data_IF_055926621915
#
_entry.id   IF_055926621915
#
_cell.length_a   1.000
_cell.length_b   1.000
_cell.length_c   1.000
_cell.angle_alpha   90.00
_cell.angle_beta   90.00
_cell.angle_gamma   90.00
#
_symmetry.space_group_name_H-M   'P 1'
#
loop_
_entity.id
_entity.type
_entity.pdbx_description
1 polymer ?
#
# COMPACT_ATOMS: atom_id res chain seq x y z
N UNK A 1 3.52 -44.67 24.12
CA UNK A 1 3.80 -43.63 25.20
C UNK A 1 3.53 -42.11 24.58
N UNK A 2 2.63 -41.71 25.58
CA UNK A 2 2.77 -40.20 24.68
C UNK A 2 3.88 -39.32 25.10
N UNK A 3 4.34 -38.71 24.22
CA UNK A 3 5.22 -37.55 24.44
C UNK A 3 4.71 -36.55 25.44
N UNK A 4 5.02 -36.04 26.20
CA UNK A 4 4.61 -35.34 27.41
C UNK A 4 4.58 -34.02 26.60
N UNK A 5 3.42 -33.16 26.74
CA UNK A 5 2.95 -32.30 26.24
C UNK A 5 4.25 -30.67 26.48
N UNK A 6 5.05 -30.14 25.90
CA UNK A 6 6.00 -29.24 26.37
C UNK A 6 4.76 -28.16 26.69
N UNK A 7 5.13 -27.58 27.80
CA UNK A 7 4.68 -25.80 28.51
C UNK A 7 4.40 -25.08 27.15
N UNK A 8 3.87 -24.44 27.24
CA UNK A 8 3.00 -23.42 26.12
C UNK A 8 4.17 -21.94 25.97
N UNK A 9 4.96 -21.41 26.86
CA UNK A 9 5.87 -20.47 27.16
C UNK A 9 7.07 -21.39 26.16
N UNK A 10 7.52 -22.82 26.06
CA UNK A 10 8.48 -23.12 25.36
C UNK A 10 8.36 -22.74 23.89
N UNK A 11 6.53 -23.36 23.43
CA UNK A 11 6.49 -22.99 22.41
C UNK A 11 6.48 -21.22 21.65
N UNK A 12 6.00 -20.53 22.89
CA UNK A 12 6.03 -18.95 22.52
C UNK A 12 7.89 -18.62 22.85
N UNK A 13 8.73 -19.30 23.30
CA UNK A 13 10.18 -18.93 23.08
C UNK A 13 10.47 -19.21 21.54
N UNK A 14 10.44 -20.54 20.91
CA UNK A 14 10.29 -21.11 20.00
C UNK A 14 10.22 -19.49 18.78
N UNK A 15 8.70 -19.59 18.79
CA UNK A 15 8.18 -18.59 17.94
C UNK A 15 8.87 -17.35 18.13
N UNK A 16 9.37 -16.65 19.09
CA UNK A 16 10.38 -15.25 19.32
C UNK A 16 11.47 -15.61 18.50
N UNK A 17 11.80 -16.73 18.37
CA UNK A 17 13.27 -16.47 17.76
C UNK A 17 13.32 -16.84 16.49
N UNK A 18 11.91 -16.62 16.01
CA UNK A 18 11.66 -16.75 14.78
C UNK A 18 11.61 -15.34 13.61
N UNK A 19 12.53 -14.76 12.80
CA UNK A 19 12.30 -13.21 12.34
C UNK A 19 11.45 -13.56 11.24
N UNK A 20 11.12 -14.28 10.59
CA UNK A 20 10.84 -14.50 9.11
C UNK A 20 9.21 -15.31 9.10
N UNK A 21 8.27 -14.39 8.04
CA UNK A 21 7.03 -14.82 8.29
C UNK A 21 6.87 -16.22 7.53
N UNK A 22 8.20 -16.47 6.57
CA UNK A 22 8.18 -17.74 6.08
C UNK A 22 8.35 -18.78 6.98
N UNK A 23 9.05 -18.46 8.12
CA UNK A 23 9.64 -19.58 9.69
C UNK A 23 8.64 -19.83 10.09
N UNK A 24 8.05 -18.89 10.97
CA UNK A 24 6.72 -18.86 11.84
C UNK A 24 5.82 -20.00 10.75
N UNK A 25 4.95 -19.41 9.24
CA UNK A 25 4.22 -19.98 8.77
C UNK A 25 4.76 -21.79 8.38
N UNK A 26 5.83 -22.33 8.24
CA UNK A 26 6.42 -23.46 8.10
C UNK A 26 6.19 -24.37 9.59
N UNK A 27 6.70 -23.43 10.66
CA UNK A 27 5.98 -24.03 11.73
C UNK A 27 4.98 -24.24 12.50
N UNK A 28 4.04 -23.57 11.91
CA UNK A 28 2.74 -23.74 11.67
C UNK A 28 2.14 -24.93 11.21
N UNK A 29 2.37 -24.96 9.66
CA UNK A 29 2.67 -25.68 8.93
C UNK A 29 3.19 -27.33 9.50
N UNK A 30 4.10 -27.66 9.83
CA UNK A 30 4.17 -28.63 11.01
C UNK A 30 3.68 -29.08 11.86
N UNK A 31 2.97 -28.11 12.69
CA UNK A 31 2.05 -28.98 13.84
C UNK A 31 0.56 -28.17 14.27
N UNK A 32 -0.05 -28.20 14.73
CA UNK A 32 -1.55 -27.68 15.11
C UNK A 32 -1.17 -27.17 16.29
N UNK A 33 -0.52 -27.51 17.39
CA UNK A 33 -0.30 -26.99 18.33
C UNK A 33 0.60 -25.31 18.07
N UNK A 34 1.50 -25.50 17.06
CA UNK A 34 1.83 -24.28 17.13
C UNK A 34 1.08 -23.50 16.17
N UNK A 35 -0.02 -23.62 15.30
CA UNK A 35 -1.02 -23.40 14.80
C UNK A 35 -1.62 -21.94 15.23
N UNK A 36 -2.34 -22.31 16.46
CA UNK A 36 -2.65 -21.70 17.42
C UNK A 36 -1.83 -20.41 17.67
N UNK A 37 -0.57 -20.26 17.99
CA UNK A 37 -0.13 -19.33 18.83
C UNK A 37 0.69 -18.73 17.64
N UNK A 38 1.09 -19.40 16.54
CA UNK A 38 1.58 -18.59 15.46
C UNK A 38 0.78 -17.64 14.57
N UNK A 39 -0.36 -17.81 14.31
CA UNK A 39 -1.10 -16.80 13.72
C UNK A 39 -1.33 -15.21 14.73
N UNK A 40 -1.51 -15.76 16.07
CA UNK A 40 -0.77 -14.37 16.68
C UNK A 40 0.70 -13.71 16.17
N UNK A 41 1.74 -14.41 16.37
CA UNK A 41 2.74 -13.71 15.67
C UNK A 41 2.67 -13.58 14.40
N UNK A 42 2.27 -13.69 13.63
CA UNK A 42 1.86 -13.25 12.62
C UNK A 42 1.41 -12.42 12.02
N UNK A 43 0.44 -11.93 12.66
CA UNK A 43 -0.08 -10.69 13.11
C UNK A 43 0.54 -9.21 13.55
N UNK A 44 1.47 -10.26 15.13
CA UNK A 44 1.97 -9.18 15.36
C UNK A 44 3.55 -8.69 13.93
N UNK A 45 3.89 -9.01 13.47
CA UNK A 45 4.62 -8.84 12.77
C UNK A 45 4.65 -7.99 11.21
N UNK A 46 2.99 -7.57 11.59
CA UNK A 46 2.63 -6.41 10.54
C UNK A 46 1.92 -7.29 9.48
N UNK A 47 0.98 -6.49 8.84
CA UNK A 47 0.63 -7.80 7.49
C UNK A 47 0.44 -6.41 6.24
N UNK A 48 1.18 -6.71 5.25
CA UNK A 48 1.94 -6.16 3.75
C UNK A 48 1.27 -6.59 2.52
N UNK A 49 -0.03 -6.00 2.09
CA UNK A 49 -0.94 -6.09 0.73
C UNK A 49 -0.17 -5.63 -0.17
N UNK A 50 0.06 -5.85 -1.30
CA UNK A 50 0.67 -5.87 -2.43
C UNK A 50 -0.11 -5.80 -3.75
N UNK A 51 -0.85 -7.04 -3.56
CA UNK A 51 -1.92 -7.76 -4.31
C UNK A 51 -3.45 -8.20 -4.42
N UNK A 52 -3.92 -8.03 -5.29
CA UNK A 52 -5.62 -8.69 -4.85
C UNK A 52 -5.54 -9.87 -4.15
N UNK A 53 -4.35 -11.15 -4.64
CA UNK A 53 -4.41 -12.18 -4.58
C UNK A 53 -4.30 -12.18 -2.91
N UNK A 54 -3.32 -11.39 -2.27
CA UNK A 54 -2.75 -11.23 -1.32
C UNK A 54 -3.83 -10.58 -0.56
N UNK A 55 -4.82 -9.78 -1.01
CA UNK A 55 -5.93 -9.05 -0.31
C UNK A 55 -7.04 -10.09 0.37
N UNK A 56 -7.59 -10.76 -0.75
CA UNK A 56 -8.19 -12.11 -0.77
C UNK A 56 -7.75 -13.29 0.35
N UNK A 57 -6.34 -13.36 0.26
CA UNK A 57 -5.62 -14.53 0.73
C UNK A 57 -5.58 -14.27 2.76
N UNK A 58 -5.84 -12.75 2.63
CA UNK A 58 -5.40 -11.88 4.26
C UNK A 58 -6.73 -11.93 4.39
N UNK A 59 -7.78 -11.79 3.99
CA UNK A 59 -9.10 -12.10 3.83
C UNK A 59 -10.12 -13.21 4.21
N UNK A 60 -8.94 -13.93 3.56
CA UNK A 60 -9.62 -15.79 3.98
C UNK A 60 -9.14 -16.22 5.42
N UNK A 61 -7.81 -15.90 5.68
CA UNK A 61 -7.22 -15.80 7.02
C UNK A 61 -7.81 -15.56 8.00
N UNK A 62 -8.05 -13.92 7.96
CA UNK A 62 -8.69 -13.34 8.83
C UNK A 62 -10.28 -13.96 9.07
N UNK A 63 -10.99 -14.39 8.28
CA UNK A 63 -12.39 -14.96 8.55
C UNK A 63 -11.85 -16.03 9.33
N UNK A 64 -11.15 -17.16 8.65
CA UNK A 64 -11.34 -18.35 9.19
C UNK A 64 -11.02 -18.65 10.94
N UNK A 65 -10.07 -17.78 11.10
CA UNK A 65 -9.11 -17.55 12.48
C UNK A 65 -9.87 -16.35 13.35
N UNK A 66 -10.88 -15.76 12.73
CA UNK A 66 -11.44 -14.88 13.69
C UNK A 66 -12.90 -14.39 13.34
N UNK A 67 -13.04 -14.52 12.37
CA UNK A 67 -14.56 -14.21 11.89
C UNK A 67 -15.69 -15.30 12.60
N UNK A 68 -14.98 -16.20 11.40
CA UNK A 68 -15.86 -17.72 11.83
C UNK A 68 -16.35 -17.75 13.09
N UNK A 69 -15.10 -17.71 14.10
CA UNK A 69 -14.94 -17.56 15.63
C UNK A 69 -15.81 -16.67 16.45
N UNK A 70 -15.89 -15.32 15.96
CA UNK A 70 -16.75 -14.33 16.45
C UNK A 70 -15.59 -13.90 17.83
N UNK A 71 -14.06 -14.02 17.15
CA UNK A 71 -13.28 -13.42 18.07
C UNK A 71 -12.58 -11.92 17.14
N UNK A 72 -11.86 -11.13 17.91
CA UNK A 72 -11.18 -9.87 18.00
C UNK A 72 -10.00 -10.35 17.80
N UNK A 73 -9.25 -9.32 16.54
CA UNK A 73 -7.88 -9.41 16.82
C UNK A 73 -7.31 -8.16 17.20
N UNK A 74 -6.21 -8.39 18.62
CA UNK A 74 -5.55 -7.16 18.77
C UNK A 74 -4.10 -7.34 19.07
N UNK A 75 -3.76 -8.64 18.06
CA UNK A 75 -2.46 -8.81 17.51
C UNK A 75 -1.58 -7.95 16.75
N UNK A 76 -2.62 -7.79 15.71
CA UNK A 76 -2.43 -6.49 14.08
C UNK A 76 -2.38 -5.49 14.96
N UNK A 77 -1.16 -5.26 14.64
CA UNK A 77 -0.35 -3.54 14.68
C UNK A 77 -0.39 -2.68 13.83
N UNK A 78 0.21 -3.40 12.49
CA UNK A 78 0.55 -2.89 11.47
C UNK A 78 -0.10 -3.38 10.29
N UNK A 79 -0.63 -1.96 9.89
CA UNK A 79 -1.56 -3.09 8.01
C UNK A 79 -1.24 -1.75 6.99
N UNK A 80 -0.34 -3.07 5.98
CA UNK A 80 0.12 -2.01 4.78
C UNK A 80 -0.79 -2.33 3.62
N UNK A 81 -1.64 -1.40 2.42
CA UNK A 81 -2.26 -2.07 1.59
C UNK A 81 -1.43 -0.89 0.56
N UNK A 82 -0.88 -1.40 -0.51
CA UNK A 82 -0.60 -0.86 -1.46
C UNK A 82 -0.19 -1.45 -2.65
N UNK A 83 -1.74 -1.29 -3.81
CA UNK A 83 -1.54 -1.72 -4.93
C UNK A 83 -0.81 -1.37 -6.09
N UNK A 84 -0.20 -1.53 -6.69
CA UNK A 84 0.65 -1.16 -8.01
C UNK A 84 -0.55 -1.80 -8.80
N UNK A 85 -1.16 -0.41 -9.66
CA UNK A 85 -2.33 -0.37 -10.39
C UNK A 85 -1.74 -0.01 -11.79
N UNK A 86 -0.51 0.39 -11.81
CA UNK A 86 0.05 0.00 -13.17
C UNK A 86 0.90 -0.71 -13.55
N UNK A 87 1.21 -2.09 -13.27
CA UNK A 87 1.39 -3.17 -13.48
C UNK A 87 0.85 -3.99 -15.08
N UNK A 88 -0.69 -3.56 -15.43
CA UNK A 88 -1.40 -4.25 -16.71
C UNK A 88 -1.22 -3.45 -17.55
N UNK A 89 -0.21 -1.72 -17.75
CA UNK A 89 -0.14 -1.24 -18.97
C UNK A 89 0.74 -1.91 -19.66
N UNK A 90 0.24 -2.99 -20.33
CA UNK A 90 1.16 -3.89 -21.37
C UNK A 90 2.44 -2.84 -21.51
N UNK A 91 3.92 -2.93 -21.90
CA UNK A 91 4.81 -2.78 -21.69
C UNK A 91 4.71 -2.56 -23.56
N UNK A 92 4.64 -1.19 -23.48
CA UNK A 92 4.06 -0.98 -25.19
C UNK A 92 5.28 -1.08 -25.20
N UNK A 93 5.60 -2.33 -26.50
CA UNK A 93 6.56 -2.80 -26.60
C UNK A 93 7.11 -2.17 -28.22
N UNK A 94 7.41 -0.99 -28.10
CA UNK A 94 7.95 0.22 -29.34
C UNK A 94 9.18 -0.60 -29.69
N UNK A 95 9.05 -2.10 -29.99
CA UNK A 95 9.61 -2.57 -31.30
C UNK A 95 9.26 -1.72 -32.48
N UNK A 96 9.46 -0.57 -32.60
CA UNK A 96 10.04 -0.01 -33.74
C UNK A 96 11.58 -1.29 -34.04
N UNK A 97 10.46 -2.56 -34.83
CA UNK A 97 11.68 -3.12 -35.55
C UNK A 97 12.32 -2.53 -36.72
N UNK A 98 12.83 -1.29 -35.95
CA UNK A 98 13.72 -0.70 -36.85
C UNK A 98 15.09 -1.38 -37.83
N UNK A 99 14.71 -2.34 -39.08
CA UNK A 99 14.94 -3.05 -39.61
C UNK A 99 16.42 -2.73 -40.32
N UNK A 100 17.43 -2.57 -39.44
CA UNK A 100 18.93 -2.44 -39.67
C UNK A 100 19.78 -3.15 -40.03
N UNK A 101 19.98 -3.88 -40.49
CA UNK A 101 20.74 -4.66 -41.28
C UNK A 101 21.90 -3.92 -40.89
N UNK A 102 22.34 -4.84 -39.86
CA UNK A 102 24.21 -4.63 -39.73
C UNK A 102 24.81 -5.72 -39.73
N UNK A 103 25.28 -5.41 -40.93
CA UNK A 103 26.24 -6.41 -41.06
C UNK A 103 27.49 -7.08 -40.05
N UNK A 104 27.74 -8.07 -39.86
CA UNK A 104 28.97 -8.56 -38.91
C UNK A 104 30.03 -8.20 -38.86
N UNK A 105 30.51 -7.45 -37.61
CA UNK A 105 31.80 -7.61 -37.46
C UNK A 105 32.88 -7.86 -36.59
N UNK A 106 32.90 -9.03 -36.26
CA UNK A 106 34.02 -9.75 -35.07
C UNK A 106 34.69 -8.98 -34.67
N UNK A 107 34.53 -8.66 -33.51
CA UNK A 107 35.87 -7.88 -33.12
C UNK A 107 35.95 -8.32 -31.20
N UNK A 108 36.75 -9.40 -31.17
CA UNK A 108 37.88 -10.03 -29.97
C UNK A 108 38.52 -9.16 -29.33
N UNK A 109 38.82 -9.28 -27.70
CA UNK A 109 39.42 -8.76 -27.30
C UNK A 109 38.97 -7.32 -25.81
N UNK A 110 39.07 -7.70 -24.43
CA UNK A 110 39.17 -6.70 -23.77
C UNK A 110 38.64 -7.31 -22.16
N UNK A 111 39.58 -8.42 -21.48
CA UNK A 111 39.90 -8.41 -20.46
C UNK A 111 40.58 -7.32 -19.53
N UNK A 112 39.25 -6.85 -18.94
CA UNK A 112 40.25 -5.46 -17.73
C UNK A 112 39.27 -5.34 -16.33
N UNK A 113 40.03 -6.25 -15.57
CA UNK A 113 39.74 -5.39 -14.08
C UNK A 113 40.36 -4.63 -14.12
N UNK A 114 39.58 -3.79 -13.47
CA UNK A 114 39.79 -2.23 -11.92
C UNK A 114 38.90 -1.68 -11.08
N UNK A 115 39.62 -1.53 -10.43
CA UNK A 115 38.68 -1.17 -8.88
C UNK A 115 39.04 0.13 -9.01
N UNK A 116 37.86 0.78 -8.39
CA UNK A 116 37.82 2.02 -7.41
C UNK A 116 37.17 2.23 -6.50
N UNK A 117 36.84 2.84 -5.56
CA UNK A 117 36.51 3.57 -4.57
C UNK A 117 36.26 4.94 -5.32
N UNK A 118 35.12 5.50 -4.57
CA UNK A 118 35.12 7.03 -4.46
C UNK A 118 34.23 7.45 -3.38
N UNK A 119 34.65 7.79 -2.43
CA UNK A 119 34.00 8.71 -1.32
C UNK A 119 33.95 10.10 -1.98
N UNK A 120 32.55 10.46 -1.64
CA UNK A 120 32.25 12.00 -1.72
C UNK A 120 30.61 12.40 -1.51
N UNK A 121 30.33 13.08 -0.63
CA UNK A 121 31.20 14.81 0.03
C UNK A 121 29.46 14.72 0.62
N UNK A 122 30.32 15.65 1.69
CA UNK A 122 28.43 16.46 2.17
C UNK A 122 28.41 17.48 1.81
N UNK A 123 27.40 18.01 1.19
CA UNK A 123 26.71 19.43 1.17
C UNK A 123 25.43 19.25 1.95
N UNK A 124 25.92 20.46 3.41
CA UNK A 124 25.42 21.07 4.18
C UNK A 124 24.76 22.44 2.93
N UNK A 125 23.57 23.01 2.68
CA UNK A 125 22.92 24.31 2.62
C UNK A 125 21.40 24.40 3.51
N UNK A 126 21.93 25.44 4.14
CA UNK A 126 21.63 26.99 4.20
C UNK A 126 20.49 27.47 3.35
N UNK A 127 18.84 27.23 4.55
CA UNK A 127 18.71 28.55 5.06
C UNK A 127 18.25 29.69 4.31
N UNK A 128 16.62 30.23 4.55
CA UNK A 128 15.88 31.14 4.41
C UNK A 128 15.53 32.04 3.48
N UNK A 129 14.40 31.10 3.12
CA UNK A 129 13.48 32.65 2.44
C UNK A 129 12.55 32.92 3.01
N UNK A 130 12.02 33.99 3.57
CA UNK A 130 10.81 34.83 3.90
C UNK A 130 10.61 35.87 2.89
N UNK A 131 9.21 35.07 1.76
CA UNK A 131 8.81 36.01 1.36
C UNK A 131 7.24 36.43 1.46
N UNK A 132 7.88 37.47 2.33
CA UNK A 132 5.99 37.99 2.36
C UNK A 132 5.49 38.07 0.71
N UNK A 133 4.25 37.91 0.58
CA UNK A 133 3.49 38.41 -0.35
C UNK A 133 2.69 38.86 -0.09
N UNK A 134 2.74 40.40 -0.56
CA UNK A 134 1.60 41.31 -0.23
C UNK A 134 0.10 41.02 -0.98
N UNK A 135 -0.69 41.34 -0.16
CA UNK A 135 -2.18 41.67 -1.07
C UNK A 135 -2.30 42.62 -1.77
N UNK A 136 -2.98 42.45 -3.13
CA UNK A 136 -3.54 42.80 -4.20
C UNK A 136 -4.36 42.72 -4.91
N UNK A 137 -5.79 43.33 -4.22
CA UNK A 137 -6.87 44.06 -4.62
C UNK A 137 -6.62 43.97 -6.09
N UNK A 138 -7.50 42.97 -7.22
CA UNK A 138 -7.95 43.28 -8.37
C UNK A 138 -9.34 43.21 -9.08
N UNK A 139 -9.78 44.66 -9.01
CA UNK A 139 -11.38 44.55 -9.57
C UNK A 139 -11.21 44.20 -10.80
N UNK A 140 -11.95 43.04 -11.33
CA UNK A 140 -13.37 43.54 -12.27
C UNK A 140 -12.87 44.35 -13.73
N UNK A 141 -12.27 43.02 -14.48
CA UNK A 141 -12.72 43.57 -16.09
C UNK A 141 -13.46 42.48 -16.93
N UNK A 142 -14.99 42.90 -16.64
CA UNK A 142 -15.80 42.10 -18.30
C UNK A 142 -14.92 42.23 -19.35
N UNK A 143 -15.11 40.97 -19.71
CA UNK A 143 -14.34 41.34 -21.53
C UNK A 143 -15.48 39.71 -22.04
N UNK A 144 -16.39 40.15 -23.04
CA UNK A 144 -16.90 39.00 -23.66
C UNK A 144 -15.95 38.85 -24.88
N UNK A 145 -15.42 37.72 -24.56
CA UNK A 145 -14.84 37.05 -25.93
C UNK A 145 -15.77 36.10 -26.40
N UNK A 146 -16.12 35.79 -27.62
CA UNK A 146 -17.08 35.09 -28.51
C UNK A 146 -15.99 34.00 -29.34
N UNK A 147 -15.33 33.13 -29.41
CA UNK A 147 -14.95 32.49 -30.21
C UNK A 147 -15.33 31.06 -30.05
N UNK A 148 -16.45 30.85 -30.98
CA UNK A 148 -16.94 29.18 -31.20
C UNK A 148 -15.92 29.12 -31.99
N UNK A 149 -14.93 28.57 -31.51
CA UNK A 149 -13.66 27.43 -32.13
C UNK A 149 -14.14 25.79 -31.54
N UNK A 150 -13.94 25.55 -32.44
CA UNK A 150 -14.60 23.99 -32.42
C UNK A 150 -13.69 22.92 -31.16
N UNK A 151 -14.00 22.81 -29.56
CA UNK A 151 -13.53 21.82 -28.66
C UNK A 151 -13.34 20.40 -29.78
N UNK A 152 -12.68 19.95 -30.08
CA UNK A 152 -12.69 18.34 -30.46
C UNK A 152 -12.45 18.09 -28.97
N UNK A 153 -13.32 16.96 -29.33
CA UNK A 153 -13.81 16.64 -27.78
C UNK A 153 -12.51 15.22 -27.26
N UNK A 154 -11.88 15.92 -26.30
CA UNK A 154 -11.34 14.73 -25.14
C UNK A 154 -11.47 13.92 -24.31
N UNK A 155 -13.23 13.30 -24.87
CA UNK A 155 -13.78 12.55 -24.32
C UNK A 155 -13.33 11.20 -24.70
N UNK A 156 -12.99 10.95 -25.44
CA UNK A 156 -12.62 9.57 -25.67
C UNK A 156 -11.61 8.62 -24.66
N UNK A 157 -10.38 9.64 -23.86
CA UNK A 157 -8.86 9.01 -23.05
C UNK A 157 -9.99 9.14 -21.84
N UNK A 158 -10.95 9.62 -22.31
CA UNK A 158 -11.79 9.34 -20.60
C UNK A 158 -12.40 7.86 -20.04
N UNK A 159 -12.65 7.07 -21.38
CA UNK A 159 -13.25 6.21 -21.00
C UNK A 159 -11.98 4.58 -20.96
N UNK A 160 -10.83 4.85 -20.97
CA UNK A 160 -9.97 3.97 -20.99
C UNK A 160 -9.90 3.22 -19.49
N UNK A 161 -10.11 3.80 -18.46
CA UNK A 161 -9.95 3.77 -16.91
C UNK A 161 -10.93 3.16 -16.39
N UNK A 162 -12.10 3.22 -16.94
CA UNK A 162 -13.37 2.84 -16.33
C UNK A 162 -13.41 1.13 -16.06
N UNK A 163 -12.67 0.45 -17.51
CA UNK A 163 -12.60 -1.04 -17.66
C UNK A 163 -11.84 -1.88 -16.60
N UNK A 164 -11.22 -1.22 -15.46
CA UNK A 164 -10.25 -2.22 -14.39
C UNK A 164 -11.14 -3.15 -14.29
N UNK A 165 -10.50 -4.63 -13.81
CA UNK A 165 -11.30 -5.77 -13.07
C UNK A 165 -11.51 -5.03 -11.60
N UNK A 166 -12.94 -5.37 -10.64
CA UNK A 166 -12.80 -5.48 -9.43
C UNK A 166 -11.90 -6.19 -8.61
N UNK A 167 -11.41 -5.53 -7.53
CA UNK A 167 -10.41 -5.97 -6.95
C UNK A 167 -11.92 -7.35 -5.91
N UNK A 168 -11.59 -8.23 -5.99
CA UNK A 168 -12.03 -9.53 -5.13
C UNK A 168 -11.97 -9.29 -3.74
N UNK A 169 -11.08 -9.06 -3.47
CA UNK A 169 -10.97 -9.12 -1.92
C UNK A 169 -11.08 -7.67 -1.32
N UNK A 170 -12.23 -6.80 -1.75
CA UNK A 170 -12.29 -5.31 -1.07
C UNK A 170 -14.04 -5.40 -0.15
N UNK A 171 -14.65 -6.56 -0.99
CA UNK A 171 -15.81 -6.72 0.06
C UNK A 171 -15.42 -7.46 1.31
N UNK A 172 -14.78 -8.02 1.37
CA UNK A 172 -14.41 -8.77 2.22
C UNK A 172 -13.78 -8.27 3.29
N UNK A 173 -13.03 -7.12 3.44
CA UNK A 173 -12.16 -6.24 4.13
C UNK A 173 -13.05 -5.42 5.25
N UNK A 174 -14.31 -4.70 4.43
CA UNK A 174 -14.80 -4.60 5.81
C UNK A 174 -15.10 -5.21 7.39
N UNK A 175 -15.24 -6.42 7.11
CA UNK A 175 -15.65 -7.03 8.56
C UNK A 175 -14.41 -7.83 8.91
N UNK A 176 -13.37 -7.70 7.73
CA UNK A 176 -12.18 -7.67 8.61
C UNK A 176 -11.50 -6.86 9.99
N UNK A 177 -11.86 -5.56 8.89
CA UNK A 177 -11.48 -4.10 9.26
C UNK A 177 -11.80 -4.00 10.61
N UNK A 178 -13.25 -4.26 10.89
CA UNK A 178 -14.18 -4.44 12.17
C UNK A 178 -13.26 -5.22 13.20
N UNK A 179 -12.94 -6.28 12.98
CA UNK A 179 -12.30 -6.89 14.05
C UNK A 179 -10.68 -7.09 14.59
N UNK A 180 -10.49 -5.71 14.02
CA UNK A 180 -8.77 -4.94 14.25
C UNK A 180 -9.01 -4.05 15.46
N UNK A 181 -8.99 -4.72 16.75
CA UNK A 181 -9.38 -3.23 17.27
C UNK A 181 -7.87 -2.89 18.40
N UNK A 182 -6.71 -3.09 17.49
CA UNK A 182 -5.75 -2.51 18.23
C UNK A 182 -4.66 -1.78 16.99
N UNK A 183 -5.00 -1.68 16.13
CA UNK A 183 -4.36 -1.36 14.85
C UNK A 183 -3.91 -0.37 14.89
N UNK A 184 -2.42 0.18 14.90
CA UNK A 184 -1.95 1.51 15.82
C UNK A 184 -1.29 2.02 13.97
N UNK A 185 -0.78 1.26 13.16
CA UNK A 185 -0.33 1.56 12.03
C UNK A 185 -0.91 1.33 10.76
N UNK A 186 -1.46 2.35 10.01
CA UNK A 186 -2.20 2.20 8.32
C UNK A 186 -1.73 2.83 7.51
N UNK A 187 -0.72 2.11 6.47
CA UNK A 187 -0.58 2.96 5.29
C UNK A 187 -1.20 2.45 4.08
N UNK A 188 -2.10 3.36 3.50
CA UNK A 188 -2.60 2.89 2.15
C UNK A 188 -2.40 3.48 0.82
N UNK A 189 -1.48 3.04 -0.07
CA UNK A 189 -1.67 3.46 -1.21
C UNK A 189 -2.42 3.43 -2.05
N UNK A 190 -2.46 4.37 -3.13
CA UNK A 190 -3.51 4.29 -4.05
C UNK A 190 -5.20 4.05 -3.56
N UNK A 191 -4.83 4.48 -2.48
CA UNK A 191 -6.26 4.11 -1.85
C UNK A 191 -7.40 4.00 -2.25
N UNK A 192 -7.91 5.60 -2.94
CA UNK A 192 -8.88 6.21 -3.72
C UNK A 192 -9.77 5.06 -4.42
N UNK A 193 -8.84 4.11 -5.29
CA UNK A 193 -9.48 3.31 -5.73
C UNK A 193 -10.10 2.26 -4.96
N UNK A 194 -9.18 1.53 -4.27
CA UNK A 194 -9.80 0.97 -3.37
C UNK A 194 -11.48 0.88 -2.29
N UNK A 195 -10.91 2.29 -2.30
CA UNK A 195 -12.66 3.03 -1.77
C UNK A 195 -13.57 3.50 -2.68
N UNK A 196 -13.49 3.67 -3.76
CA UNK A 196 -14.21 3.31 -4.58
C UNK A 196 -15.41 1.98 -5.10
N UNK A 197 -14.47 0.94 -4.63
CA UNK A 197 -15.14 -0.14 -4.81
C UNK A 197 -16.39 -0.87 -3.65
N UNK A 198 -15.96 -0.29 -2.50
CA UNK A 198 -16.87 -0.51 -1.23
C UNK A 198 -17.17 0.79 -0.41
N UNK A 199 -18.20 1.82 -0.57
CA UNK A 199 -18.15 3.03 0.35
C UNK A 199 -17.78 2.66 1.68
N UNK A 200 -18.54 1.31 2.05
CA UNK A 200 -18.23 1.15 4.00
C UNK A 200 -17.13 0.99 4.65
N UNK A 201 -16.23 0.88 3.32
CA UNK A 201 -14.41 1.05 4.05
C UNK A 201 -14.15 2.49 4.66
N UNK A 202 -15.11 3.29 4.11
CA UNK A 202 -14.95 4.53 4.36
C UNK A 202 -15.25 4.41 6.05
N UNK A 203 -16.51 4.69 6.54
CA UNK A 203 -16.89 4.28 7.81
C UNK A 203 -15.73 3.11 8.52
N UNK A 204 -15.63 1.86 8.28
CA UNK A 204 -14.59 0.83 8.78
C UNK A 204 -13.22 1.45 9.06
N UNK A 205 -12.45 2.17 8.51
CA UNK A 205 -11.19 2.77 8.80
C UNK A 205 -11.81 4.32 9.78
N UNK A 206 -12.97 4.83 9.37
CA UNK A 206 -12.98 6.14 10.10
C UNK A 206 -13.35 5.31 11.68
N UNK A 207 -13.33 4.51 11.95
CA UNK A 207 -14.02 3.60 12.99
C UNK A 207 -12.94 3.30 13.68
N UNK A 208 -11.76 3.26 13.25
CA UNK A 208 -10.64 3.09 14.25
C UNK A 208 -10.42 3.99 15.40
N UNK A 209 -9.97 3.46 16.52
CA UNK A 209 -10.11 4.34 17.98
C UNK A 209 -8.44 4.32 18.34
N UNK A 210 -8.06 3.27 17.98
CA UNK A 210 -6.15 2.63 18.16
C UNK A 210 -5.56 3.29 17.82
N UNK A 211 -5.59 4.01 16.13
CA UNK A 211 -4.68 4.43 15.19
C UNK A 211 -4.05 5.13 15.59
N UNK A 212 -2.37 5.33 15.48
CA UNK A 212 -1.77 6.32 16.04
C UNK A 212 -0.81 6.72 15.33
N UNK A 213 -0.84 6.00 13.86
CA UNK A 213 -0.27 6.30 12.61
C UNK A 213 -0.57 6.28 11.41
N UNK A 214 -1.04 7.03 10.37
CA UNK A 214 -1.63 7.47 9.38
C UNK A 214 -0.90 7.88 7.91
N UNK A 215 -0.64 7.09 7.07
CA UNK A 215 0.42 6.93 6.14
C UNK A 215 -0.89 6.62 4.51
N UNK A 216 -0.84 8.30 4.08
CA UNK A 216 -1.68 7.83 2.65
C UNK A 216 -0.74 8.14 1.70
N UNK A 217 -1.06 7.81 0.45
CA UNK A 217 -0.38 7.81 -0.75
C UNK A 217 -1.02 8.26 -1.52
N UNK A 218 -1.67 9.27 -2.30
CA UNK A 218 -2.46 9.42 -3.79
C UNK A 218 -4.12 9.83 -3.09
N UNK A 219 -3.46 11.14 -2.10
CA UNK A 219 -4.72 11.59 -1.34
C UNK A 219 -6.16 12.46 -2.41
N UNK A 220 -7.34 11.97 -1.86
CA UNK A 220 -8.11 12.56 -2.79
C UNK A 220 -9.79 12.22 -2.04
N UNK A 221 -10.75 12.67 -2.67
CA UNK A 221 -12.05 12.96 -1.90
C UNK A 221 -12.18 12.11 -0.97
N UNK A 222 -12.80 10.73 -1.07
CA UNK A 222 -12.81 9.49 -0.27
C UNK A 222 -11.81 9.14 0.99
N UNK A 223 -10.47 9.86 1.12
CA UNK A 223 -9.41 9.45 1.96
C UNK A 223 -9.34 10.25 2.26
N UNK A 224 -9.62 12.31 2.33
CA UNK A 224 -10.56 13.02 2.86
C UNK A 224 -11.46 13.17 3.99
N UNK A 225 -12.73 11.96 3.33
CA UNK A 225 -13.73 11.40 4.36
C UNK A 225 -13.06 10.69 5.08
N UNK A 226 -12.11 9.96 5.19
CA UNK A 226 -11.59 9.15 5.94
C UNK A 226 -10.98 9.90 7.39
N UNK A 227 -9.62 11.07 6.67
CA UNK A 227 -9.11 11.44 7.88
C UNK A 227 -10.02 12.26 8.89
N UNK A 228 -11.53 13.02 7.91
CA UNK A 228 -11.92 13.63 8.77
C UNK A 228 -12.88 13.28 9.79
N UNK A 229 -13.20 11.94 9.85
CA UNK A 229 -14.53 10.85 10.10
C UNK A 229 -13.67 9.92 11.23
N UNK A 230 -12.38 9.91 11.15
CA UNK A 230 -11.28 9.33 11.97
C UNK A 230 -11.13 9.74 13.74
N UNK A 231 -11.85 8.32 14.06
CA UNK A 231 -11.68 8.34 15.34
C UNK A 231 -10.76 8.41 16.68
N UNK A 232 -9.52 8.38 15.91
CA UNK A 232 -8.28 8.03 16.88
C UNK A 232 -7.32 9.48 16.75
N UNK A 233 -6.83 8.97 18.12
CA UNK A 233 -5.80 10.01 18.73
C UNK A 233 -4.89 10.09 17.20
N UNK A 234 -4.44 10.96 16.60
CA UNK A 234 -3.61 10.36 15.57
C UNK A 234 -2.02 11.33 16.04
N UNK A 235 -0.95 10.55 16.07
CA UNK A 235 0.37 11.33 16.80
C UNK A 235 1.14 11.47 15.16
N UNK A 236 1.23 10.49 14.29
CA UNK A 236 1.66 10.85 13.24
C UNK A 236 0.40 10.79 11.97
N UNK A 237 0.80 11.92 10.98
CA UNK A 237 0.01 12.18 9.98
C UNK A 237 0.85 12.53 8.43
N UNK A 238 1.15 11.09 7.91
CA UNK A 238 1.53 11.76 6.75
C UNK A 238 0.77 11.22 5.15
N UNK A 239 0.57 12.66 4.20
CA UNK A 239 -0.18 12.35 3.57
C UNK A 239 0.29 12.72 1.91
N UNK A 240 0.91 12.19 1.50
CA UNK A 240 1.15 11.71 -0.18
C UNK A 240 0.40 12.68 -0.88
N UNK A 241 0.50 13.57 -1.56
CA UNK A 241 -0.98 14.06 -2.67
C UNK A 241 -0.61 13.96 -4.24
N UNK A 242 -0.08 13.05 -4.35
CA UNK A 242 0.85 12.57 -5.57
C UNK A 242 -0.56 12.75 -6.45
N UNK A 243 0.29 13.66 -7.73
CA UNK A 243 -0.58 13.83 -8.59
C UNK A 243 -0.55 12.76 -9.61
N UNK A 244 -2.03 12.39 -9.65
CA UNK A 244 -2.45 11.01 -10.49
C UNK A 244 -3.67 11.87 -11.35
#
# INVERSE_FOLDING_TARGET
>A
MGVPALNEDIYYGILRELYGRSDVSAVMLASRTFYSIGVNRLLRMGVYIYSDDELVSFCSFMKCNFLDMNKVSNQLRELTISFDWNKDEPDSDDSDDDNRETDEDDSDYGDSDEASADEHEATSCDAGNDSDYSDSDRTRSDKAYGSEDEAESDEDDLQAYETREPLRGAPFLVPVLRCLTNLQVLTMEYCETLLKYDKRLIDAFSAFTTLQELHIVGFGLRTYCIVTNLRSDLLKVDIDCGYY
#
